data_IF_087281433166
#
_entry.id   IF_087281433166
#
_cell.length_a   1.000
_cell.length_b   1.000
_cell.length_c   1.000
_cell.angle_alpha   90.00
_cell.angle_beta   90.00
_cell.angle_gamma   90.00
#
_symmetry.space_group_name_H-M   'P 1'
#
loop_
_entity.id
_entity.type
_entity.pdbx_description
1 polymer ?
#
# COMPACT_ATOMS: atom_id res chain seq x y z
N UNK A 1 -0.68 8.25 20.41
CA UNK A 1 0.84 7.41 20.41
C UNK A 1 1.75 8.66 21.14
N UNK A 2 2.11 8.04 21.88
CA UNK A 2 3.26 8.98 23.18
C UNK A 2 4.26 9.06 22.20
N UNK A 3 5.65 9.54 22.39
CA UNK A 3 6.81 9.35 22.26
C UNK A 3 7.57 7.98 22.52
N UNK A 4 7.18 7.31 23.86
CA UNK A 4 7.35 6.42 24.73
C UNK A 4 6.50 5.06 23.26
N UNK A 5 5.70 5.14 23.52
CA UNK A 5 5.31 4.36 22.34
C UNK A 5 5.81 3.99 20.99
N UNK A 6 5.83 5.77 20.33
CA UNK A 6 6.43 5.07 19.20
C UNK A 6 8.11 4.44 19.13
N UNK A 7 8.86 5.01 19.99
CA UNK A 7 9.69 4.86 20.53
C UNK A 7 10.33 2.93 20.59
N UNK A 8 8.83 2.60 21.42
CA UNK A 8 9.28 1.10 21.47
C UNK A 8 8.60 0.47 20.04
N UNK A 9 7.58 0.88 19.25
CA UNK A 9 7.28 0.36 17.95
C UNK A 9 8.50 0.29 17.19
N UNK A 10 9.03 2.06 16.81
CA UNK A 10 10.05 1.79 15.79
C UNK A 10 11.28 0.48 16.45
N UNK A 11 11.74 -0.08 17.65
CA UNK A 11 12.52 -0.65 18.07
C UNK A 11 12.15 -2.35 17.74
N UNK A 12 10.93 -2.21 17.87
CA UNK A 12 10.29 -3.26 17.55
C UNK A 12 10.18 -3.84 15.79
N UNK A 13 9.56 -2.67 15.29
CA UNK A 13 9.60 -3.12 13.80
C UNK A 13 10.01 -2.36 12.73
N UNK A 14 11.10 -1.50 12.75
CA UNK A 14 12.33 -1.00 12.39
C UNK A 14 13.25 -2.04 11.69
N UNK A 15 13.14 -1.91 9.96
CA UNK A 15 14.45 -2.53 9.39
C UNK A 15 15.14 -1.86 9.05
N UNK A 16 16.78 -2.41 9.03
CA UNK A 16 17.96 -1.99 8.11
C UNK A 16 17.48 -1.62 6.58
N UNK A 17 16.73 -0.87 6.10
CA UNK A 17 16.69 -0.90 4.44
C UNK A 17 17.49 0.83 4.59
N UNK A 18 18.19 0.11 3.03
CA UNK A 18 18.50 1.64 2.11
C UNK A 18 17.25 2.51 1.71
N UNK A 19 17.67 3.57 1.56
CA UNK A 19 16.67 4.98 1.20
C UNK A 19 16.82 4.79 -0.47
N UNK A 20 18.21 3.97 -1.12
CA UNK A 20 18.03 3.87 -2.70
C UNK A 20 16.85 2.90 -2.75
N UNK A 21 16.52 2.12 -2.05
CA UNK A 21 15.70 1.17 -3.02
C UNK A 21 14.17 1.53 -2.73
N UNK A 22 13.39 2.51 -2.04
CA UNK A 22 12.66 3.24 -2.25
C UNK A 22 12.77 3.82 -3.96
N UNK A 23 13.76 4.49 -3.95
CA UNK A 23 14.17 5.27 -4.98
C UNK A 23 14.18 4.94 -5.88
N UNK A 24 14.20 3.38 -6.51
CA UNK A 24 14.73 2.47 -7.71
C UNK A 24 13.25 2.16 -8.31
N UNK A 25 12.07 2.52 -7.37
CA UNK A 25 10.73 1.99 -7.79
C UNK A 25 9.82 3.50 -8.13
N UNK A 26 11.05 4.74 -8.28
CA UNK A 26 10.39 5.59 -9.55
C UNK A 26 11.35 5.12 -10.64
N UNK A 27 12.60 4.97 -10.64
CA UNK A 27 12.91 4.61 -12.29
C UNK A 27 12.47 3.65 -13.23
N UNK A 28 12.73 3.56 -14.37
CA UNK A 28 12.70 2.85 -15.17
C UNK A 28 12.42 1.13 -14.91
N UNK A 29 12.61 1.18 -14.18
CA UNK A 29 13.08 -0.39 -13.76
C UNK A 29 12.03 -0.61 -12.65
N UNK A 30 11.29 0.06 -12.41
CA UNK A 30 10.07 0.07 -11.77
C UNK A 30 8.90 0.30 -12.57
N UNK A 31 8.92 0.46 -13.73
CA UNK A 31 7.62 0.36 -14.72
C UNK A 31 7.03 -1.14 -14.31
N UNK A 32 5.62 -0.64 -14.60
CA UNK A 32 4.59 -2.11 -14.68
C UNK A 32 3.52 -2.15 -16.18
N UNK A 33 3.93 -2.72 -16.70
CA UNK A 33 2.72 -2.60 -18.08
C UNK A 33 1.27 -3.66 -17.78
N UNK A 34 0.31 -2.71 -17.45
CA UNK A 34 -0.36 -2.71 -16.85
C UNK A 34 -1.80 -3.55 -17.90
N UNK A 35 -1.24 -3.58 -18.82
CA UNK A 35 -1.73 -4.16 -20.14
C UNK A 35 -1.96 -5.88 -19.96
N UNK A 36 -0.96 -6.33 -19.49
CA UNK A 36 -0.60 -7.83 -19.41
C UNK A 36 -1.67 -8.52 -18.34
N UNK A 37 -2.05 -9.82 -19.25
CA UNK A 37 -2.82 -10.83 -18.31
C UNK A 37 -2.05 -11.07 -16.72
N UNK A 38 -2.82 -11.24 -15.88
CA UNK A 38 -2.44 -11.31 -14.14
C UNK A 38 -3.35 -12.17 -13.97
N UNK A 39 -2.69 -12.54 -12.55
CA UNK A 39 -3.64 -13.25 -11.24
C UNK A 39 -4.71 -12.40 -10.78
N UNK A 40 -5.69 -13.33 -9.98
CA UNK A 40 -6.87 -12.15 -8.98
C UNK A 40 -5.93 -10.88 -8.69
N UNK A 41 -5.88 -9.94 -8.87
CA UNK A 41 -5.55 -8.65 -7.73
C UNK A 41 -6.71 -8.58 -6.65
N UNK A 42 -6.15 -7.69 -5.50
CA UNK A 42 -7.42 -6.95 -4.72
C UNK A 42 -6.73 -6.13 -3.97
N UNK A 43 -6.83 -4.51 -4.52
CA UNK A 43 -6.30 -3.34 -4.00
C UNK A 43 -7.16 -3.20 -2.72
N UNK A 44 -6.40 -2.54 -1.52
CA UNK A 44 -6.95 -2.46 -0.48
C UNK A 44 -6.30 -1.06 -0.08
N UNK A 45 -7.94 0.10 -0.22
CA UNK A 45 -7.30 1.10 0.77
C UNK A 45 -7.91 1.41 1.88
N UNK A 46 -7.52 2.73 2.56
CA UNK A 46 -8.20 2.70 4.15
C UNK A 46 -8.83 4.33 3.95
N UNK A 47 -9.69 4.54 4.34
CA UNK A 47 -10.30 5.98 4.17
C UNK A 47 -9.41 7.00 5.26
N UNK A 48 -9.14 6.64 6.06
CA UNK A 48 -8.24 7.85 6.92
C UNK A 48 -6.84 7.65 6.80
N UNK A 49 -6.28 6.82 5.57
CA UNK A 49 -4.98 6.75 5.03
C UNK A 49 -4.44 8.11 4.68
N UNK A 50 -3.84 9.01 5.78
CA UNK A 50 -3.03 10.45 5.33
C UNK A 50 -1.56 9.80 4.44
N UNK A 51 -1.26 8.89 4.48
CA UNK A 51 0.00 8.19 3.26
C UNK A 51 -0.19 8.32 2.19
N UNK A 52 -1.08 7.36 1.90
CA UNK A 52 -1.73 6.56 0.35
C UNK A 52 -3.16 6.98 0.60
N UNK A 53 -3.93 8.39 -0.40
CA UNK A 53 -5.03 8.07 -0.23
C UNK A 53 -5.75 7.11 -0.78
N UNK A 54 -7.20 6.54 -0.25
CA UNK A 54 -8.15 5.65 -1.05
C UNK A 54 -7.94 5.84 -2.57
N UNK A 55 -8.31 6.91 -2.79
CA UNK A 55 -8.90 7.50 -4.16
C UNK A 55 -7.08 6.75 -5.05
N UNK A 56 -6.43 7.02 -4.50
CA UNK A 56 -5.01 6.08 -5.79
C UNK A 56 -5.13 4.84 -5.81
N UNK A 57 -5.47 4.19 -4.27
CA UNK A 57 -5.82 2.42 -4.80
C UNK A 57 -7.01 2.23 -5.82
N UNK A 58 -7.84 2.58 -5.69
CA UNK A 58 -9.30 3.66 -6.96
C UNK A 58 -8.58 2.95 -8.23
N UNK A 59 -7.92 4.70 -8.43
CA UNK A 59 -7.28 4.57 -10.01
C UNK A 59 -6.60 3.15 -10.05
N UNK A 60 -5.54 2.85 -9.46
CA UNK A 60 -4.57 1.90 -9.46
C UNK A 60 -5.52 0.63 -10.01
N UNK A 61 -6.45 0.00 -9.35
CA UNK A 61 -7.53 -1.58 -9.67
C UNK A 61 -7.81 -0.94 -11.06
N UNK A 62 -8.66 0.21 -11.66
CA UNK A 62 -8.91 0.87 -12.30
C UNK A 62 -8.15 0.51 -13.69
N UNK A 63 -6.92 0.95 -13.76
CA UNK A 63 -5.41 0.67 -14.98
C UNK A 63 -5.06 -0.26 -15.24
N UNK A 64 -5.93 -1.60 -14.24
CA UNK A 64 -5.48 -3.13 -14.99
C UNK A 64 -6.73 -3.24 -15.78
N UNK A 65 -6.73 -3.68 -17.02
CA UNK A 65 -7.78 -3.86 -18.05
C UNK A 65 -7.91 -4.85 -18.80
N UNK A 66 -7.15 -5.96 -18.77
CA UNK A 66 -6.93 -7.31 -19.17
C UNK A 66 -7.99 -8.23 -19.12
N UNK A 67 -8.72 -8.62 -19.88
CA UNK A 67 -10.68 -9.15 -20.10
C UNK A 67 -10.25 -10.71 -19.63
N UNK A 68 -8.71 -11.21 -19.22
CA UNK A 68 -8.93 -12.28 -18.45
C UNK A 68 -8.51 -12.29 -17.64
N UNK A 69 -8.24 -10.92 -17.20
CA UNK A 69 -7.83 -11.19 -15.59
C UNK A 69 -8.71 -10.38 -14.85
N UNK A 70 -8.72 -10.01 -13.11
CA UNK A 70 -9.24 -9.57 -12.17
C UNK A 70 -8.56 -8.79 -11.28
N UNK A 71 -9.07 -7.48 -11.25
CA UNK A 71 -8.75 -6.60 -10.31
C UNK A 71 -9.67 -6.07 -9.78
N UNK A 72 -9.92 -5.88 -8.02
CA UNK A 72 -10.69 -5.51 -7.27
C UNK A 72 -10.46 -4.66 -6.35
N UNK A 73 -11.40 -3.60 -5.81
CA UNK A 73 -11.19 -2.92 -4.82
C UNK A 73 -11.91 -2.74 -3.52
N UNK A 74 -11.14 -2.82 -2.57
CA UNK A 74 -12.26 -2.62 -1.11
C UNK A 74 -11.55 -1.64 -0.46
N UNK A 75 -12.16 -0.75 0.30
CA UNK A 75 -12.30 0.15 0.76
C UNK A 75 -12.56 -0.18 2.34
N UNK A 76 -11.23 0.35 3.30
CA UNK A 76 -11.76 0.23 4.51
C UNK A 76 -12.30 1.28 5.56
N UNK A 77 -13.59 1.79 6.17
CA UNK A 77 -13.85 3.01 6.88
C UNK A 77 -12.86 2.84 8.20
N UNK A 78 -13.32 4.17 8.45
CA UNK A 78 -12.21 4.49 9.81
C UNK A 78 -10.81 4.09 10.16
N UNK A 79 -10.25 3.41 9.18
CA UNK A 79 -8.93 2.60 8.89
C UNK A 79 -8.06 4.01 8.23
N UNK A 80 -6.57 3.77 9.17
CA UNK A 80 -5.85 4.62 7.99
C UNK A 80 -4.92 3.78 7.65
N UNK A 81 -3.16 4.04 7.51
CA UNK A 81 -2.08 3.38 6.54
C UNK A 81 -1.83 2.42 7.91
N UNK A 82 -2.12 1.09 7.41
CA UNK A 82 -1.26 -0.14 8.03
C UNK A 82 0.39 0.27 8.33
N UNK A 83 0.70 0.49 9.70
CA UNK A 83 1.60 0.49 10.11
C UNK A 83 1.94 0.10 11.37
N UNK A 84 3.44 -0.63 12.24
CA UNK A 84 3.32 -1.37 13.27
C UNK A 84 2.77 -2.13 13.75
N UNK A 85 1.75 -2.72 12.70
CA UNK A 85 0.39 -3.60 13.43
C UNK A 85 -0.47 -2.57 13.89
N UNK A 86 -1.35 -1.88 14.05
CA UNK A 86 -2.17 -0.91 14.02
C UNK A 86 -3.42 -1.48 14.47
N UNK A 87 -3.65 -2.08 15.75
CA UNK A 87 -4.90 -2.85 16.16
C UNK A 87 -6.30 -2.57 15.53
N UNK A 88 -6.32 -1.46 14.88
CA UNK A 88 -8.08 -0.80 14.27
C UNK A 88 -8.28 -2.12 13.02
N UNK A 89 -6.57 -2.89 12.68
CA UNK A 89 -6.65 -3.50 11.63
C UNK A 89 -7.13 -5.08 11.56
N UNK A 90 -7.22 -4.93 13.14
CA UNK A 90 -7.87 -6.33 13.79
C UNK A 90 -9.60 -6.81 13.88
#
# INVERSE_FOLDING_TARGET
MTANESNAAFAETATHDSRNILSDCLLETGHIDLTRPHVPLLFVGAEDDEIIPAQLCVKNAAAYKDVGSMANYVEFPKRGHFICGDPKWK
#
